data_IF_626242434626
#
_entry.id   IF_626242434626
#
_cell.length_a   1.000
_cell.length_b   1.000
_cell.length_c   1.000
_cell.angle_alpha   90.00
_cell.angle_beta   90.00
_cell.angle_gamma   90.00
#
_symmetry.space_group_name_H-M   'P 1'
#
loop_
_entity.id
_entity.type
_entity.pdbx_description
1 polymer ?
#
# COMPACT_ATOMS: atom_id res chain seq x y z
N UNK A 1 0.39 -25.13 -0.83
CA UNK A 1 1.24 -23.99 -0.80
C UNK A 1 2.41 -24.50 -0.51
N UNK A 2 3.26 -23.51 -0.59
CA UNK A 2 4.77 -23.87 -0.92
C UNK A 2 5.17 -23.60 0.76
N UNK A 3 5.79 -24.30 1.23
CA UNK A 3 6.28 -24.48 2.80
C UNK A 3 7.39 -23.07 2.47
N UNK A 4 6.67 -22.57 3.67
CA UNK A 4 7.83 -21.39 3.90
C UNK A 4 9.10 -21.66 4.69
N UNK A 5 10.07 -20.97 4.00
CA UNK A 5 11.82 -21.41 4.08
C UNK A 5 11.76 -20.47 5.39
N UNK A 6 12.32 -21.31 5.96
CA UNK A 6 12.96 -20.55 7.46
C UNK A 6 14.42 -19.84 7.23
N UNK A 7 14.23 -19.01 7.55
CA UNK A 7 15.64 -18.18 7.68
C UNK A 7 16.58 -19.06 8.89
N UNK A 8 18.04 -18.68 8.81
CA UNK A 8 18.56 -19.16 9.97
C UNK A 8 18.75 -19.13 11.12
N UNK A 9 17.70 -18.16 11.42
CA UNK A 9 17.43 -17.89 12.87
C UNK A 9 16.11 -18.92 13.67
N UNK A 10 15.36 -19.26 12.52
CA UNK A 10 14.27 -20.38 12.66
C UNK A 10 13.22 -19.20 12.19
N UNK A 11 12.99 -17.93 12.18
CA UNK A 11 11.46 -17.17 11.59
C UNK A 11 11.54 -17.52 10.50
N UNK A 12 9.74 -17.69 9.80
CA UNK A 12 9.61 -17.65 8.03
C UNK A 12 9.91 -16.76 7.94
N UNK A 13 10.37 -17.12 6.54
CA UNK A 13 11.21 -15.83 5.38
C UNK A 13 9.31 -15.04 4.55
N UNK A 14 9.53 -14.24 4.57
CA UNK A 14 8.27 -13.37 4.39
C UNK A 14 8.78 -12.65 3.65
N UNK A 15 9.85 -12.11 3.00
CA UNK A 15 10.58 -10.79 2.08
C UNK A 15 10.16 -11.01 0.65
N UNK A 16 9.71 -9.94 0.64
CA UNK A 16 10.00 -9.63 -1.30
C UNK A 16 11.40 -9.02 -1.74
N UNK A 17 11.93 -9.11 -2.88
CA UNK A 17 13.03 -8.13 -3.40
C UNK A 17 12.09 -7.32 -4.62
N UNK A 18 13.00 -6.18 -4.27
CA UNK A 18 12.68 -4.80 -5.39
C UNK A 18 13.29 -5.07 -6.38
N UNK A 19 12.98 -4.82 -7.55
CA UNK A 19 14.64 -4.81 -8.79
C UNK A 19 15.37 -3.32 -8.42
N UNK A 20 15.54 -2.89 -8.13
CA UNK A 20 16.35 -1.78 -6.88
C UNK A 20 17.66 -2.87 -6.57
N UNK A 21 17.38 -3.87 -6.01
CA UNK A 21 18.40 -4.50 -5.38
C UNK A 21 17.58 -4.90 -3.45
N UNK A 22 16.87 -3.95 -3.17
CA UNK A 22 16.45 -3.84 -2.13
C UNK A 22 15.68 -5.19 -1.50
N UNK A 23 15.39 -5.66 -0.19
CA UNK A 23 14.38 -6.31 0.28
C UNK A 23 13.45 -5.37 1.98
N UNK A 24 12.44 -6.29 1.61
CA UNK A 24 11.82 -5.51 2.43
C UNK A 24 11.42 -7.60 3.19
N UNK A 25 10.99 -7.08 4.34
CA UNK A 25 10.66 -8.02 5.80
C UNK A 25 8.85 -7.43 5.62
N UNK A 26 7.99 -8.81 5.43
CA UNK A 26 6.74 -8.28 5.80
C UNK A 26 6.10 -8.18 6.86
N UNK A 27 6.80 -9.66 7.85
CA UNK A 27 6.57 -9.11 9.15
C UNK A 27 7.46 -8.29 10.08
N UNK A 28 8.54 -8.06 9.59
CA UNK A 28 9.44 -6.83 10.25
C UNK A 28 9.79 -5.54 9.20
N UNK A 29 8.82 -4.86 8.93
CA UNK A 29 9.49 -3.87 7.89
C UNK A 29 10.14 -3.05 8.38
N UNK A 30 11.35 -2.40 7.76
CA UNK A 30 11.70 -1.50 8.43
C UNK A 30 11.36 -0.24 7.30
N UNK A 31 11.38 1.11 7.53
CA UNK A 31 11.36 2.15 6.82
C UNK A 31 12.32 2.30 5.99
N UNK A 32 13.69 2.13 6.11
CA UNK A 32 14.73 2.34 5.57
C UNK A 32 14.96 1.42 4.12
N UNK A 33 13.91 0.17 4.66
CA UNK A 33 13.69 -0.59 3.01
C UNK A 33 12.41 0.01 2.08
N UNK A 34 12.32 0.90 2.48
CA UNK A 34 11.07 1.02 1.10
C UNK A 34 11.44 2.85 0.49
N UNK A 35 11.32 2.30 -0.99
CA UNK A 35 12.13 3.72 -1.38
C UNK A 35 10.24 4.28 -2.83
N UNK A 36 10.40 5.26 -2.79
CA UNK A 36 9.36 5.75 -3.60
C UNK A 36 9.04 4.89 -5.06
N UNK A 37 10.21 4.68 -5.81
CA UNK A 37 10.64 4.32 -6.87
C UNK A 37 9.82 2.42 -6.66
N UNK A 38 10.44 1.70 -5.75
CA UNK A 38 9.60 0.77 -5.77
C UNK A 38 8.20 0.27 -5.19
N UNK A 39 7.87 1.47 -5.11
CA UNK A 39 6.05 1.45 -4.50
C UNK A 39 6.10 1.68 -5.97
N UNK A 40 6.30 2.89 -6.75
CA UNK A 40 5.94 3.50 -7.69
C UNK A 40 5.80 2.23 -9.15
N UNK A 41 6.76 1.34 -9.23
CA UNK A 41 6.94 0.83 -9.86
C UNK A 41 5.84 -0.64 -9.71
N UNK A 42 6.08 -1.48 -8.61
CA UNK A 42 4.43 -2.36 -8.49
C UNK A 42 3.57 -1.57 -8.17
N UNK A 43 3.02 -0.82 -8.13
CA UNK A 43 1.41 -0.48 -7.92
C UNK A 43 1.10 0.20 -9.30
N UNK A 44 2.31 0.23 -10.19
CA UNK A 44 1.70 0.88 -12.07
C UNK A 44 1.61 -0.62 -12.87
N UNK A 45 1.79 -2.06 -11.98
CA UNK A 45 1.70 -2.89 -12.19
C UNK A 45 0.23 -4.05 -11.87
N UNK A 46 0.20 -3.30 -10.29
CA UNK A 46 -0.93 -4.06 -10.07
C UNK A 46 -2.36 -3.64 -10.25
N UNK A 47 -2.94 -4.88 -10.92
CA UNK A 47 -4.50 -4.27 -11.60
C UNK A 47 -5.28 -4.46 -10.45
N UNK A 48 -6.17 -3.52 -10.09
CA UNK A 48 -7.42 -3.78 -9.61
C UNK A 48 -8.70 -3.96 -10.16
N UNK A 49 -9.69 -4.48 -9.55
CA UNK A 49 -10.55 -4.86 -9.87
C UNK A 49 -10.50 -6.44 -10.18
N UNK A 50 -9.36 -7.32 -10.11
CA UNK A 50 -8.73 -8.07 -10.46
C UNK A 50 -8.93 -8.68 -11.85
N UNK A 51 -8.26 -7.41 -12.47
CA UNK A 51 -8.05 -7.00 -14.12
C UNK A 51 -9.42 -6.80 -14.74
N UNK A 52 -11.27 -7.15 -14.13
CA UNK A 52 -12.33 -7.20 -14.98
C UNK A 52 -12.34 -5.49 -15.54
N UNK A 53 -11.39 -4.99 -16.13
CA UNK A 53 -11.67 -3.36 -16.40
C UNK A 53 -11.71 -3.66 -18.14
N UNK A 54 -12.56 -2.67 -18.60
CA UNK A 54 -12.78 -2.21 -20.13
C UNK A 54 -11.19 -1.53 -20.30
N UNK A 55 -10.39 -2.14 -21.75
CA UNK A 55 -9.41 -1.18 -22.71
C UNK A 55 -8.27 -2.45 -22.75
N UNK A 56 -7.43 -1.93 -23.01
CA UNK A 56 -6.31 -2.57 -23.98
C UNK A 56 -5.27 -2.88 -22.34
N UNK A 57 -5.58 -1.87 -21.68
CA UNK A 57 -4.15 -1.99 -20.25
C UNK A 57 -5.18 -2.16 -18.96
N UNK A 58 -4.46 -2.77 -18.20
CA UNK A 58 -5.13 -3.08 -16.49
C UNK A 58 -5.10 -1.16 -16.09
N UNK A 59 -6.43 -1.26 -15.51
CA UNK A 59 -6.32 -0.23 -14.09
C UNK A 59 -5.60 -0.27 -13.08
N UNK A 60 -4.61 0.44 -12.89
CA UNK A 60 -3.78 0.04 -12.04
C UNK A 60 -3.63 1.19 -10.60
N UNK A 61 -3.06 0.11 -9.14
CA UNK A 61 -2.93 0.79 -8.35
C UNK A 61 -2.72 2.09 -8.37
N UNK A 62 -1.20 2.17 -8.92
CA UNK A 62 -0.91 3.63 -9.09
C UNK A 62 -1.95 4.71 -10.05
N UNK A 63 -2.66 3.91 -11.17
CA UNK A 63 -3.53 5.26 -11.90
C UNK A 63 -4.41 5.26 -10.66
N UNK A 64 -4.99 4.84 -9.38
CA UNK A 64 -6.27 4.91 -8.79
C UNK A 64 -5.63 5.96 -7.57
N UNK A 65 -5.08 5.54 -7.19
CA UNK A 65 -3.88 6.69 -6.01
C UNK A 65 -4.26 7.96 -6.41
N UNK A 66 -3.37 7.90 -7.91
CA UNK A 66 -3.68 9.86 -8.46
C UNK A 66 -4.72 9.84 -8.93
N UNK A 67 -6.13 9.10 -8.73
CA UNK A 67 -7.32 9.55 -9.25
C UNK A 67 -7.77 10.18 -7.62
N UNK A 68 -7.57 9.00 -6.67
CA UNK A 68 -7.87 9.51 -5.38
C UNK A 68 -7.35 10.70 -5.07
N UNK A 69 -6.02 10.82 -5.04
CA UNK A 69 -5.53 12.51 -4.40
C UNK A 69 -5.96 13.38 -4.83
N UNK A 70 -6.00 13.66 -6.89
CA UNK A 70 -6.59 14.67 -7.45
C UNK A 70 -8.51 14.68 -7.22
N UNK A 71 -8.89 13.87 -6.92
CA UNK A 71 -10.25 13.94 -6.52
C UNK A 71 -10.04 14.40 -4.95
N UNK A 72 -9.66 14.48 -3.92
CA UNK A 72 -9.32 14.37 -2.89
C UNK A 72 -8.55 15.96 -2.56
N UNK A 73 -7.90 16.51 -3.45
CA UNK A 73 -7.91 18.16 -3.32
C UNK A 73 -9.16 18.75 -4.44
N UNK A 74 -9.79 18.26 -5.45
CA UNK A 74 -10.58 19.32 -5.96
C UNK A 74 -11.99 19.37 -4.76
N UNK A 75 -12.33 18.04 -4.10
CA UNK A 75 -13.31 18.15 -2.91
C UNK A 75 -12.62 18.97 -1.48
N UNK A 76 -11.34 19.36 -1.24
CA UNK A 76 -10.58 19.31 -0.24
C UNK A 76 -9.45 20.62 -0.60
N UNK A 77 -9.67 21.64 -0.90
CA UNK A 77 -9.25 22.51 -1.45
C UNK A 77 -8.35 23.47 -0.76
N UNK A 78 -8.45 23.43 0.62
CA UNK A 78 -7.76 23.75 1.89
C UNK A 78 -6.65 22.76 2.58
N UNK A 79 -6.67 21.76 1.91
CA UNK A 79 -6.12 20.12 2.43
C UNK A 79 -4.44 20.75 2.54
N UNK A 80 -3.57 20.39 3.68
CA UNK A 80 -2.35 20.34 3.73
C UNK A 80 -1.68 19.46 2.69
N UNK A 81 -0.12 19.76 2.34
CA UNK A 81 0.16 18.57 1.47
C UNK A 81 0.59 17.64 2.34
N UNK A 82 0.48 17.47 3.52
CA UNK A 82 0.37 16.11 4.45
C UNK A 82 -0.88 15.38 3.80
N UNK A 83 -1.87 16.08 3.98
CA UNK A 83 -3.31 15.23 4.10
C UNK A 83 -3.24 14.78 2.49
N UNK A 84 -2.62 15.09 1.46
CA UNK A 84 -2.42 15.11 0.17
C UNK A 84 -1.85 13.87 0.09
N UNK A 85 -0.70 13.79 0.48
CA UNK A 85 0.24 12.76 0.55
C UNK A 85 -0.20 11.24 1.30
N UNK A 86 -1.10 11.58 2.28
CA UNK A 86 -1.96 10.69 2.90
C UNK A 86 -2.73 9.75 1.14
N UNK A 87 -3.20 10.67 0.93
CA UNK A 87 -4.15 10.22 -0.02
C UNK A 87 -3.52 9.97 -1.23
N UNK A 88 -2.59 10.34 -1.50
CA UNK A 88 -1.31 9.06 -2.24
C UNK A 88 -0.87 8.19 -2.40
N UNK A 89 -0.51 7.96 -1.09
CA UNK A 89 0.25 6.93 -0.64
C UNK A 89 -0.86 5.93 0.35
N UNK A 90 -2.19 6.25 0.45
CA UNK A 90 -3.37 5.07 0.73
C UNK A 90 -2.77 4.12 0.68
N UNK A 91 -3.23 3.38 -0.51
CA UNK A 91 -2.87 1.92 -1.29
C UNK A 91 -1.28 1.76 -1.37
N UNK A 92 -0.51 2.47 -0.72
CA UNK A 92 0.82 1.69 -0.89
C UNK A 92 1.30 0.99 -0.46
N UNK A 93 0.94 0.05 0.60
CA UNK A 93 1.29 -1.10 0.86
C UNK A 93 1.02 -2.45 -0.20
N UNK A 94 0.15 -2.14 -1.16
CA UNK A 94 -0.04 -3.12 -2.56
C UNK A 94 0.82 -3.27 -3.34
N UNK A 95 2.12 -2.53 -3.15
CA UNK A 95 3.22 -3.14 -3.83
C UNK A 95 4.07 -4.61 -3.49
N UNK A 96 3.71 -4.69 -2.28
CA UNK A 96 4.05 -6.01 -1.74
C UNK A 96 3.04 -6.57 -1.36
N UNK A 97 1.76 -6.47 -1.07
CA UNK A 97 0.75 -7.60 -0.48
C UNK A 97 -0.43 -7.59 -1.60
N UNK A 98 -0.43 -7.01 -2.67
CA UNK A 98 -1.21 -7.06 -3.73
C UNK A 98 -2.71 -6.41 -3.28
N UNK A 99 -3.27 -5.94 -4.60
CA UNK A 99 -4.60 -5.66 -4.45
C UNK A 99 -5.45 -6.67 -3.81
N UNK A 100 -6.48 -6.66 -2.73
CA UNK A 100 -7.17 -7.13 -2.51
C UNK A 100 -8.66 -6.83 -2.38
N UNK A 101 -9.68 -7.86 -3.19
CA UNK A 101 -11.29 -6.85 -3.56
C UNK A 101 -11.77 -7.19 -2.16
N UNK A 102 -12.23 -6.11 -1.32
CA UNK A 102 -13.18 -5.43 -0.53
C UNK A 102 -13.29 -6.78 0.45
N UNK A 103 -14.22 -7.19 -0.64
CA UNK A 103 -15.41 -8.33 -0.05
C UNK A 103 -14.68 -9.48 0.41
N UNK A 104 -13.14 -9.91 -0.29
CA UNK A 104 -12.03 -10.83 0.52
C UNK A 104 -11.69 -10.45 1.71
N UNK A 105 -11.21 -9.44 1.65
CA UNK A 105 -9.96 -8.74 2.85
C UNK A 105 -11.34 -9.08 3.85
N UNK A 106 -12.73 -8.55 3.87
CA UNK A 106 -13.92 -9.04 4.89
C UNK A 106 -13.58 -10.65 5.44
N UNK A 107 -12.92 -11.85 4.64
CA UNK A 107 -13.20 -12.95 4.92
C UNK A 107 -11.77 -13.51 5.50
N UNK A 108 -10.32 -12.77 5.09
CA UNK A 108 -8.88 -13.30 5.24
C UNK A 108 -8.69 -13.54 6.80
N UNK A 109 -9.29 -11.83 7.26
CA UNK A 109 -9.18 -11.87 8.64
C UNK A 109 -8.51 -11.14 9.53
N UNK A 110 -8.03 -10.88 10.58
CA UNK A 110 -7.21 -9.96 11.67
C UNK A 110 -6.14 -10.13 11.28
N UNK A 111 -5.12 -11.49 11.04
CA UNK A 111 -4.02 -11.14 10.80
C UNK A 111 -3.20 -10.54 9.94
N UNK A 112 -4.43 -10.91 8.16
CA UNK A 112 -3.80 -9.81 7.22
C UNK A 112 -4.14 -8.77 7.42
N UNK A 113 -5.12 -8.04 8.23
CA UNK A 113 -5.22 -6.61 8.66
C UNK A 113 -4.06 -6.22 9.44
N UNK A 114 -3.70 -7.13 10.21
CA UNK A 114 -2.60 -6.53 10.91
C UNK A 114 -1.10 -5.95 10.20
N UNK A 115 -1.02 -7.18 9.44
CA UNK A 115 0.10 -7.15 8.36
C UNK A 115 0.03 -5.50 7.70
N UNK A 116 -1.03 -5.51 7.09
CA UNK A 116 -1.52 -4.30 6.30
C UNK A 116 -1.35 -3.08 6.41
N UNK A 117 -1.65 -2.45 8.07
CA UNK A 117 -1.81 -2.02 8.77
C UNK A 117 -0.32 -1.63 9.49
N UNK A 118 0.82 -2.29 9.46
CA UNK A 118 1.76 -2.50 10.25
C UNK A 118 3.14 -1.92 8.70
N UNK A 119 2.67 -2.24 7.79
CA UNK A 119 3.35 -1.92 6.57
C UNK A 119 3.01 -0.05 5.90
N UNK A 120 1.81 0.02 6.40
CA UNK A 120 0.86 1.19 6.15
C UNK A 120 1.70 2.28 7.19
N UNK A 121 1.68 1.98 8.59
CA UNK A 121 2.28 2.70 9.70
C UNK A 121 3.82 2.62 8.93
N UNK A 122 4.83 2.01 8.78
CA UNK A 122 6.52 2.33 8.16
C UNK A 122 6.41 2.48 6.70
N UNK A 123 5.31 2.83 6.30
CA UNK A 123 5.45 3.51 5.35
C UNK A 123 5.53 5.11 5.66
N UNK A 124 4.48 5.11 6.13
CA UNK A 124 4.00 6.63 6.67
C UNK A 124 5.58 7.01 7.44
N UNK A 125 5.92 6.45 8.08
CA UNK A 125 7.34 6.68 8.77
C UNK A 125 8.55 7.09 7.47
N UNK A 126 8.51 6.26 6.79
CA UNK A 126 9.50 6.44 5.65
C UNK A 126 9.17 7.94 4.96
N UNK A 127 8.11 8.25 5.12
CA UNK A 127 7.78 9.86 4.63
C UNK A 127 7.53 10.92 5.43
N UNK A 128 7.88 10.78 6.62
CA UNK A 128 7.60 11.58 7.56
C UNK A 128 6.13 11.53 7.83
N UNK A 129 5.08 10.81 7.99
CA UNK A 129 4.15 11.33 7.82
C UNK A 129 3.44 10.70 9.43
N UNK A 130 2.43 10.90 10.40
CA UNK A 130 2.10 10.13 11.56
C UNK A 130 1.75 8.78 11.26
N UNK A 131 1.84 7.86 11.77
CA UNK A 131 1.33 6.73 11.65
C UNK A 131 0.01 6.48 11.94
N UNK A 132 -0.81 7.32 12.46
CA UNK A 132 -2.10 7.29 12.97
C UNK A 132 -2.79 8.37 12.58
N UNK A 133 -3.13 8.43 11.44
CA UNK A 133 -3.79 9.88 10.60
C UNK A 133 -5.17 10.10 11.31
N UNK A 134 -5.47 11.38 11.58
CA UNK A 134 -6.88 11.92 11.94
C UNK A 134 -7.64 10.75 11.41
N UNK A 135 -8.75 10.32 12.42
CA UNK A 135 -10.35 9.34 11.64
C UNK A 135 -10.63 10.63 10.23
N UNK A 136 -10.51 11.94 10.37
CA UNK A 136 -11.19 12.81 9.46
C UNK A 136 -10.57 12.54 8.26
N UNK A 137 -9.27 12.24 7.84
CA UNK A 137 -8.41 12.45 7.10
C UNK A 137 -8.61 11.44 5.97
N UNK A 138 -8.91 10.06 6.99
CA UNK A 138 -9.06 8.83 6.44
C UNK A 138 -10.37 8.35 5.69
N UNK A 139 -11.46 9.49 6.57
CA UNK A 139 -12.66 9.71 6.28
C UNK A 139 -12.76 10.31 4.80
N UNK A 140 -11.98 11.20 4.52
CA UNK A 140 -12.27 12.05 3.64
C UNK A 140 -11.28 11.14 2.14
N UNK A 141 -10.53 10.37 2.30
CA UNK A 141 -9.81 9.68 1.39
C UNK A 141 -10.56 8.26 1.16
N UNK A 142 -11.95 8.10 1.92
CA UNK A 142 -12.30 6.84 1.48
C UNK A 142 -14.17 7.20 0.49
N UNK A 143 -14.09 9.02 0.96
CA UNK A 143 -14.62 9.73 -0.16
C UNK A 143 -14.49 9.98 -1.11
N UNK A 144 -13.17 10.33 -1.76
CA UNK A 144 -12.75 10.70 -3.12
C UNK A 144 -12.46 9.48 -3.65
#
# INVERSE_FOLDING_TARGET
MAKAELSQDGTTRAWQRMLSGRRLDLLNPSPFDIEIEDIAHGLARVARWNGQTKGEYAYSVAQHSLLVEQIFQQLFPQSSNEECLFALLHDAPEYVIGDIISPFKAVIGKYYERVEKHIQDIIHIRFSLPVNPPQQILKKIQTS
#
